data_IF_453818363383
#
_entry.id   IF_453818363383
#
_cell.length_a   1.000
_cell.length_b   1.000
_cell.length_c   1.000
_cell.angle_alpha   90.00
_cell.angle_beta   90.00
_cell.angle_gamma   90.00
#
_symmetry.space_group_name_H-M   'P 1'
#
loop_
_entity.id
_entity.type
_entity.pdbx_description
1 polymer ?
#
# COMPACT_ATOMS: atom_id res chain seq x y z
N UNK A 1 -12.19 8.25 2.31
CA UNK A 1 -10.45 8.54 1.77
C UNK A 1 -9.93 7.73 0.82
N UNK A 2 -10.26 6.26 0.33
CA UNK A 2 -9.70 5.59 -1.01
C UNK A 2 -10.42 5.22 -1.75
N UNK A 3 -11.62 6.09 -2.33
CA UNK A 3 -12.76 6.07 -3.37
C UNK A 3 -11.62 6.11 -4.76
N UNK A 4 -10.27 6.39 -4.43
CA UNK A 4 -9.57 6.06 -5.75
C UNK A 4 -9.09 5.02 -6.35
N UNK A 5 -9.12 4.25 -5.70
CA UNK A 5 -8.62 2.64 -5.69
C UNK A 5 -10.22 2.30 -6.61
N UNK A 6 -10.73 1.16 -7.06
CA UNK A 6 -11.69 0.70 -8.32
C UNK A 6 -12.65 0.11 -6.65
N UNK A 7 -11.77 -0.76 -5.40
CA UNK A 7 -12.29 -1.32 -4.48
C UNK A 7 -11.58 -0.78 -3.15
N UNK A 8 -11.03 0.05 -3.09
CA UNK A 8 -10.60 0.71 -1.98
C UNK A 8 -11.64 0.31 -0.36
N UNK A 9 -13.08 0.20 -0.68
CA UNK A 9 -13.98 -0.08 0.45
C UNK A 9 -13.66 -1.35 1.35
N UNK A 10 -12.38 -2.07 0.67
CA UNK A 10 -12.01 -3.23 0.97
C UNK A 10 -11.17 -3.25 2.49
N UNK A 11 -10.24 -1.69 2.16
CA UNK A 11 -9.72 -1.02 3.21
C UNK A 11 -10.38 -0.69 4.46
N UNK A 12 -11.49 -0.18 3.69
CA UNK A 12 -12.61 0.63 4.85
C UNK A 12 -13.22 -0.27 5.64
N UNK A 13 -13.14 -1.58 4.79
CA UNK A 13 -14.06 -2.67 5.66
C UNK A 13 -13.46 -3.45 7.11
N UNK A 14 -11.73 -3.47 6.92
CA UNK A 14 -11.09 -3.76 7.79
C UNK A 14 -10.61 -2.76 8.79
N UNK A 15 -10.19 -1.41 8.56
CA UNK A 15 -9.65 -0.32 9.26
C UNK A 15 -10.66 0.98 9.64
N UNK A 16 -11.69 0.47 9.20
CA UNK A 16 -12.60 1.81 9.00
C UNK A 16 -12.26 3.18 8.39
N UNK A 17 -12.08 3.97 8.71
CA UNK A 17 -11.95 5.69 7.87
C UNK A 17 -10.71 6.33 8.62
N UNK A 18 -9.65 5.04 9.58
CA UNK A 18 -8.24 5.31 9.47
C UNK A 18 -7.83 5.88 7.85
N UNK A 19 -6.48 6.43 8.60
CA UNK A 19 -5.47 6.53 7.44
C UNK A 19 -4.32 5.48 7.39
N UNK A 20 -4.64 4.50 6.81
CA UNK A 20 -3.67 3.49 7.02
C UNK A 20 -2.35 3.57 6.03
N UNK A 21 -2.12 4.73 5.64
CA UNK A 21 -1.13 5.00 5.00
C UNK A 21 0.09 5.74 5.93
N UNK A 22 -0.62 6.37 6.66
CA UNK A 22 0.44 7.70 7.89
C UNK A 22 1.83 6.87 8.64
N UNK A 23 2.82 6.66 8.91
CA UNK A 23 3.10 5.96 9.43
C UNK A 23 3.64 4.46 9.06
N UNK A 24 2.65 4.10 8.31
CA UNK A 24 3.51 2.75 7.35
C UNK A 24 4.51 2.85 6.39
N UNK A 25 4.92 1.40 6.14
CA UNK A 25 6.47 1.44 5.48
C UNK A 25 6.35 0.94 3.85
N UNK A 26 6.49 1.46 2.79
CA UNK A 26 6.72 1.01 1.72
C UNK A 26 8.00 0.05 1.79
N UNK A 27 7.57 -1.07 1.34
CA UNK A 27 8.55 -2.63 1.21
C UNK A 27 9.05 -2.81 0.47
N UNK A 28 8.26 -2.81 -1.27
CA UNK A 28 8.65 -2.89 -2.27
C UNK A 28 7.81 -2.26 -2.93
N UNK A 29 7.95 -2.04 -4.04
CA UNK A 29 7.90 -1.24 -5.54
C UNK A 29 8.30 -1.88 -6.68
N UNK A 30 7.57 -2.60 -7.39
CA UNK A 30 7.83 -3.46 -8.51
C UNK A 30 7.27 -2.87 -10.04
N UNK A 31 7.75 -1.98 -10.80
CA UNK A 31 7.35 -1.37 -12.10
C UNK A 31 7.56 -2.46 -13.27
N UNK A 32 7.01 -2.38 -14.17
CA UNK A 32 6.75 -3.15 -15.03
C UNK A 32 6.47 -2.35 -16.14
N UNK A 33 7.34 -1.59 -16.76
CA UNK A 33 7.16 -0.83 -17.85
C UNK A 33 6.47 -0.91 -19.31
N UNK A 34 6.06 -2.31 -19.70
CA UNK A 34 6.06 -2.99 -21.01
C UNK A 34 4.62 -3.27 -20.60
N UNK A 35 4.02 -3.65 -19.43
CA UNK A 35 2.73 -3.77 -18.94
C UNK A 35 1.91 -2.62 -18.66
N UNK A 36 2.65 -1.40 -18.47
CA UNK A 36 1.91 -0.09 -17.81
C UNK A 36 1.72 -0.23 -16.54
N UNK A 37 2.71 -1.09 -15.68
CA UNK A 37 1.56 -1.55 -13.82
C UNK A 37 2.47 -1.54 -13.09
N UNK A 38 2.13 -0.65 -12.33
CA UNK A 38 3.04 -0.19 -10.84
C UNK A 38 2.25 -1.22 -9.54
N UNK A 39 2.92 -2.24 -9.11
CA UNK A 39 2.94 -2.45 -7.93
C UNK A 39 3.92 -2.48 -6.64
N UNK A 40 2.93 -2.04 -5.39
CA UNK A 40 3.36 -1.54 -4.00
C UNK A 40 2.83 -2.19 -2.73
N UNK A 41 4.01 -2.74 -2.28
CA UNK A 41 3.69 -3.48 -0.77
C UNK A 41 3.77 -2.22 0.37
N UNK A 42 3.06 -2.48 1.11
CA UNK A 42 2.94 -1.14 2.09
C UNK A 42 2.56 -2.12 3.47
N UNK A 43 3.09 -1.79 4.33
CA UNK A 43 3.28 -2.34 5.46
C UNK A 43 2.29 -1.27 6.67
N UNK A 44 1.31 -1.86 6.98
CA UNK A 44 0.57 -1.12 8.17
C UNK A 44 0.46 -1.43 9.36
N UNK A 45 0.44 -0.71 10.39
CA UNK A 45 0.53 -1.22 12.25
C UNK A 45 -1.03 -0.37 12.32
N UNK A 46 -1.16 0.29 11.56
CA UNK A 46 -2.85 0.71 12.03
C UNK A 46 -3.90 -0.24 13.06
N UNK A 47 -4.79 -0.06 13.83
CA UNK A 47 -5.20 -1.25 13.94
C UNK A 47 -6.95 -1.75 13.03
N UNK A 48 -6.36 -2.75 13.79
CA UNK A 48 -7.61 -3.61 12.60
C UNK A 48 -8.99 -3.50 13.61
N UNK A 49 -9.42 -2.86 12.86
CA UNK A 49 -11.41 -2.88 13.57
C UNK A 49 -11.97 -3.82 13.33
N UNK A 50 -11.86 -4.38 12.40
CA UNK A 50 -13.39 -5.57 11.54
C UNK A 50 -12.36 -6.79 10.77
N UNK A 51 -11.49 -7.06 11.68
CA UNK A 51 -10.86 -8.70 10.78
C UNK A 51 -12.06 -9.28 10.68
N UNK A 52 -11.56 -10.11 8.93
CA UNK A 52 -12.02 -10.84 8.56
C UNK A 52 -11.95 -12.21 9.47
N UNK A 53 -12.80 -13.17 9.70
CA UNK A 53 -13.33 -14.50 10.05
C UNK A 53 -11.91 -15.05 10.33
N UNK A 54 -10.98 -14.99 9.37
CA UNK A 54 -10.02 -16.09 9.03
C UNK A 54 -8.73 -15.58 10.09
N UNK A 55 -8.72 -14.28 10.18
CA UNK A 55 -7.48 -13.41 11.03
C UNK A 55 -7.74 -13.48 12.47
N UNK A 56 -6.61 -14.59 12.38
CA UNK A 56 -6.63 -15.09 14.29
C UNK A 56 -5.54 -13.76 14.92
N UNK A 57 -4.58 -13.39 14.19
CA UNK A 57 -3.42 -12.92 14.87
C UNK A 57 -2.93 -12.07 13.59
N UNK A 58 -2.27 -10.62 13.99
CA UNK A 58 -1.30 -9.86 13.36
C UNK A 58 -0.30 -9.34 14.18
N UNK A 59 0.93 -8.58 13.19
CA UNK A 59 1.85 -7.60 14.10
C UNK A 59 1.52 -6.28 12.98
N UNK A 60 1.30 -6.33 11.78
CA UNK A 60 1.36 -5.76 10.75
C UNK A 60 0.18 -6.47 9.51
N UNK A 61 -0.15 -5.32 8.58
CA UNK A 61 -0.60 -6.31 7.52
C UNK A 61 -0.25 -5.59 6.31
N UNK A 62 0.15 -6.23 5.36
CA UNK A 62 0.56 -5.92 4.26
C UNK A 62 -0.84 -5.53 3.23
N UNK A 63 -0.57 -4.54 2.52
CA UNK A 63 -1.71 -3.80 1.85
C UNK A 63 -0.85 -4.10 0.52
N UNK A 64 -1.76 -4.78 -0.49
CA UNK A 64 -1.06 -4.84 -2.15
C UNK A 64 -1.65 -4.16 -3.06
N UNK A 65 -1.40 -2.89 -3.55
CA UNK A 65 -1.81 -1.59 -4.55
C UNK A 65 -1.20 -2.01 -5.85
N UNK A 66 -2.28 -2.15 -7.00
CA UNK A 66 -1.79 -2.14 -8.20
C UNK A 66 -2.32 -0.92 -8.98
N UNK A 67 -1.43 -0.49 -9.62
CA UNK A 67 -1.27 0.98 -10.91
C UNK A 67 -1.60 0.22 -11.79
N UNK A 68 -2.39 0.56 -12.97
CA UNK A 68 -2.40 0.58 -14.08
C UNK A 68 -2.57 1.38 -15.09
N UNK A 69 -2.56 1.58 -16.65
CA UNK A 69 -2.28 2.29 -17.39
C UNK A 69 -1.35 3.65 -16.93
N UNK A 70 0.09 3.34 -16.57
CA UNK A 70 1.03 4.27 -16.13
C UNK A 70 1.52 4.79 -17.32
N UNK A 71 1.58 6.07 -17.21
CA UNK A 71 2.21 7.34 -18.23
C UNK A 71 3.49 7.49 -17.73
N UNK A 72 3.61 8.20 -16.28
CA UNK A 72 4.58 8.50 -15.51
C UNK A 72 4.69 7.60 -14.19
N UNK A 73 5.86 7.30 -13.67
CA UNK A 73 6.84 6.66 -12.63
C UNK A 73 8.14 7.09 -12.47
N UNK A 74 8.02 7.97 -11.18
CA UNK A 74 9.28 8.16 -10.41
C UNK A 74 9.22 7.58 -8.90
N UNK A 75 10.33 7.43 -8.95
CA UNK A 75 10.46 6.84 -7.23
C UNK A 75 11.97 7.30 -6.92
N UNK A 76 12.26 8.08 -6.06
CA UNK A 76 13.21 8.83 -5.45
C UNK A 76 13.36 8.29 -4.12
N UNK A 77 13.85 7.48 -3.72
CA UNK A 77 14.49 6.61 -2.28
C UNK A 77 15.31 6.79 -1.66
N UNK A 78 15.56 6.70 -0.84
CA UNK A 78 17.14 6.83 0.43
C UNK A 78 17.62 5.01 0.49
N UNK A 79 18.63 5.21 0.97
CA UNK A 79 18.89 3.95 1.66
C UNK A 79 18.25 3.82 3.06
N UNK A 80 17.26 2.60 2.98
CA UNK A 80 16.37 2.42 4.35
C UNK A 80 15.12 2.38 3.37
N UNK A 81 14.46 1.88 4.99
CA UNK A 81 12.74 2.24 4.81
C UNK A 81 12.28 3.18 4.58
N UNK A 82 11.18 3.32 3.35
CA UNK A 82 10.39 4.62 3.60
C UNK A 82 9.07 4.68 4.12
N UNK A 83 9.21 5.43 5.07
CA UNK A 83 8.29 5.61 6.46
C UNK A 83 6.99 6.82 5.67
N UNK A 84 6.00 6.00 4.96
CA UNK A 84 4.64 7.22 4.75
C UNK A 84 4.55 8.25 5.59
N UNK A 85 4.69 9.62 5.32
CA UNK A 85 4.49 10.89 5.95
C UNK A 85 3.09 11.34 5.50
N UNK A 86 2.86 11.38 3.75
CA UNK A 86 1.92 12.07 3.71
C UNK A 86 1.54 11.04 2.19
N UNK A 87 0.21 11.02 2.20
CA UNK A 87 -0.19 10.15 0.61
C UNK A 87 -1.31 11.24 0.16
N UNK A 88 -1.03 11.77 -1.65
CA UNK A 88 -2.04 12.50 -2.07
C UNK A 88 -2.28 12.43 -3.33
N UNK A 89 -3.94 11.63 -3.71
CA UNK A 89 -3.93 11.29 -4.90
C UNK A 89 -5.18 12.56 -5.30
N UNK A 90 -4.79 13.20 -6.82
CA UNK A 90 -5.35 14.06 -7.24
C UNK A 90 -5.80 13.46 -8.56
N UNK A 91 -6.58 14.21 -9.32
CA UNK A 91 -7.52 13.89 -10.65
C UNK A 91 -6.87 14.89 -11.45
N UNK A 92 -6.30 14.66 -12.91
CA UNK A 92 -5.96 15.68 -14.17
C UNK A 92 -6.33 14.51 -15.18
N UNK A 93 -7.65 15.58 -15.45
CA UNK A 93 -8.41 15.08 -16.79
C UNK A 93 -8.48 13.55 -16.79
N UNK A 94 -7.95 12.42 -17.61
CA UNK A 94 -8.83 11.32 -17.49
C UNK A 94 -7.74 10.15 -16.76
N UNK A 95 -6.70 10.93 -15.75
CA UNK A 95 -5.83 10.36 -15.20
C UNK A 95 -5.97 10.59 -13.73
N UNK A 96 -5.39 9.56 -12.92
CA UNK A 96 -5.07 10.21 -11.22
C UNK A 96 -3.65 9.81 -11.46
N UNK A 97 -3.11 11.17 -10.25
CA UNK A 97 -2.08 11.23 -9.84
C UNK A 97 -1.58 10.59 -8.39
N UNK A 98 -1.03 9.73 -8.25
CA UNK A 98 -0.49 9.16 -6.91
C UNK A 98 1.15 9.80 -6.51
N UNK A 99 0.77 11.07 -5.37
CA UNK A 99 1.99 11.05 -4.76
C UNK A 99 2.35 10.57 -3.23
N UNK A 100 3.45 10.44 -3.45
CA UNK A 100 3.78 9.52 -1.57
C UNK A 100 4.88 10.38 -1.57
N UNK A 101 4.94 10.97 -0.09
CA UNK A 101 6.11 11.63 0.34
C UNK A 101 6.44 10.54 1.67
N UNK A 102 8.02 10.52 2.03
CA UNK A 102 8.57 10.10 2.90
C UNK A 102 9.08 10.43 4.13
N UNK A 103 8.93 10.52 5.00
CA UNK A 103 9.61 11.37 6.49
C UNK A 103 11.12 11.14 6.30
N UNK A 104 12.42 10.51 5.39
CA UNK A 104 12.99 10.84 4.69
C UNK A 104 13.43 11.94 3.63
N UNK A 105 12.23 12.27 3.14
CA UNK A 105 12.91 13.06 1.98
C UNK A 105 12.62 11.89 0.68
N UNK A 106 12.12 10.77 0.74
CA UNK A 106 11.80 9.64 -0.12
C UNK A 106 10.67 10.41 -0.99
N UNK A 107 10.35 10.06 -1.77
CA UNK A 107 9.22 10.62 -2.54
C UNK A 107 8.84 9.40 -3.93
N UNK A 108 7.62 9.00 -3.96
CA UNK A 108 6.73 8.69 -5.40
C UNK A 108 5.84 9.28 -6.05
N UNK A 109 5.97 9.60 -7.19
CA UNK A 109 5.28 10.14 -7.93
C UNK A 109 4.33 8.81 -9.36
N UNK A 110 3.20 8.74 -9.31
CA UNK A 110 2.81 7.98 -10.58
C UNK A 110 1.78 8.45 -10.95
N UNK A 111 1.99 8.39 -11.94
CA UNK A 111 0.28 8.39 -13.10
C UNK A 111 -0.24 7.60 -13.74
N UNK A 112 -1.36 7.30 -13.51
CA UNK A 112 -1.94 6.05 -13.58
C UNK A 112 -3.74 6.08 -13.92
N UNK A 113 -4.09 5.21 -15.08
CA UNK A 113 -5.62 5.29 -15.61
C UNK A 113 -6.49 4.59 -14.04
N UNK A 114 -5.91 3.36 -13.64
CA UNK A 114 -7.07 2.37 -12.63
C UNK A 114 -5.67 1.95 -11.29
N UNK A 115 -6.54 2.01 -10.50
CA UNK A 115 -6.15 2.00 -9.01
C UNK A 115 -6.67 0.47 -8.58
N UNK A 116 -6.34 -0.23 -7.84
CA UNK A 116 -6.89 -1.84 -7.41
C UNK A 116 -5.97 -2.05 -5.77
N UNK A 117 -6.84 -2.29 -5.18
CA UNK A 117 -6.05 -2.84 -3.75
C UNK A 117 -6.57 -4.81 -4.44
N UNK A 118 -5.47 -5.21 -4.02
CA UNK A 118 -5.29 -6.78 -4.45
C UNK A 118 -5.07 -7.69 -3.45
N UNK A 119 -4.71 -7.41 -2.16
CA UNK A 119 -4.43 -8.30 -1.33
C UNK A 119 -4.55 -6.91 -0.01
N UNK A 120 -5.19 -8.15 1.30
CA UNK A 120 -4.70 -7.38 2.70
C UNK A 120 -4.18 -8.59 3.67
N UNK A 121 -2.82 -8.75 3.77
CA UNK A 121 -2.25 -10.14 4.33
C UNK A 121 -1.84 -9.83 5.92
N UNK A 122 -2.39 -10.14 6.61
CA UNK A 122 -2.38 -10.21 7.88
C UNK A 122 -0.68 -11.20 7.94
N UNK A 123 0.32 -10.65 8.68
CA UNK A 123 1.78 -11.34 9.15
C UNK A 123 1.96 -10.95 10.51
N UNK A 124 2.29 -11.98 11.08
CA UNK A 124 2.74 -12.70 12.17
C UNK A 124 4.32 -13.12 12.01
N UNK A 125 5.18 -13.02 12.62
CA UNK A 125 6.57 -13.29 13.71
C UNK A 125 6.16 -14.09 13.75
N UNK A 126 7.41 -15.57 13.66
CA UNK A 126 7.44 -16.81 13.68
C UNK A 126 9.04 -17.77 14.65
N UNK A 127 8.86 -17.25 15.40
CA UNK A 127 10.13 -17.11 16.00
C UNK A 127 11.16 -18.31 15.96
N UNK A 128 10.19 -19.32 15.21
CA UNK A 128 10.76 -20.88 14.67
C UNK A 128 11.58 -20.46 13.28
N UNK A 129 10.95 -19.86 12.37
CA UNK A 129 11.74 -19.20 11.20
C UNK A 129 12.43 -17.88 11.05
N UNK A 130 12.66 -17.40 12.24
CA UNK A 130 13.02 -15.66 12.19
C UNK A 130 12.59 -14.79 11.26
N UNK A 131 11.24 -14.84 11.17
CA UNK A 131 10.41 -14.61 10.17
C UNK A 131 8.83 -13.94 9.96
N UNK A 132 8.52 -13.16 9.05
CA UNK A 132 7.26 -12.80 9.16
C UNK A 132 6.44 -13.59 8.13
N UNK A 133 5.31 -14.28 8.29
CA UNK A 133 4.40 -15.31 7.51
C UNK A 133 3.05 -14.75 7.78
N UNK A 134 2.29 -15.06 6.37
CA UNK A 134 0.91 -14.71 6.76
C UNK A 134 0.37 -15.70 7.53
N UNK A 135 -0.85 -15.16 8.17
CA UNK A 135 -1.45 -15.48 8.85
C UNK A 135 -3.26 -16.25 8.52
N UNK A 136 -2.53 -15.90 7.18
CA UNK A 136 -3.90 -17.15 6.19
C UNK A 136 -3.74 -18.51 6.27
N UNK A 137 -4.19 -19.19 7.08
CA UNK A 137 -3.74 -21.08 6.92
C UNK A 137 -4.87 -20.92 5.80
#
# INVERSE_FOLDING_TARGET
MYEWFDNGFVINNIFENQNIFIGSEVDNINYRPLSGIVTMEILTKCDVINPPKKWEKWDFVTVNIELAGIEEFNAKTNSGKMVLNEIVISKEDEQYILEITGKDKSNIICKFVIGRVHNLIPMVYKPEWERYESSLI
#
